data_IF_171075118716
#
_entry.id   IF_171075118716
#
_cell.length_a   1.000
_cell.length_b   1.000
_cell.length_c   1.000
_cell.angle_alpha   90.00
_cell.angle_beta   90.00
_cell.angle_gamma   90.00
#
_symmetry.space_group_name_H-M   'P 1'
#
loop_
_entity.id
_entity.type
_entity.pdbx_description
1 polymer ?
#
# COMPACT_ATOMS: atom_id res chain seq x y z
N UNK A 1 -2.27 14.99 13.45
CA UNK A 1 -2.80 13.72 13.01
C UNK A 1 -3.75 14.54 12.15
N UNK A 2 -3.84 14.65 10.73
CA UNK A 2 -4.74 15.62 9.35
C UNK A 2 -5.87 14.67 9.76
N UNK A 3 -7.21 14.35 9.79
CA UNK A 3 -8.30 14.25 9.76
C UNK A 3 -8.76 13.97 7.97
N UNK A 4 -8.12 12.77 7.61
CA UNK A 4 -8.70 12.06 6.38
C UNK A 4 -10.17 12.65 6.10
N UNK A 5 -10.34 13.02 5.08
CA UNK A 5 -12.05 13.50 4.86
C UNK A 5 -12.58 12.14 3.84
N UNK A 6 -13.54 11.39 3.94
CA UNK A 6 -14.44 10.46 2.93
C UNK A 6 -15.12 11.12 2.68
N UNK A 7 -15.32 11.16 1.29
CA UNK A 7 -16.90 11.01 0.43
C UNK A 7 -17.06 10.09 -0.25
N UNK A 8 -18.20 9.53 -0.45
CA UNK A 8 -18.56 8.66 -1.38
C UNK A 8 -19.55 9.81 -2.80
N UNK A 9 -19.05 8.60 -3.33
CA UNK A 9 -19.19 8.61 -5.03
C UNK A 9 -20.47 8.09 -5.38
N UNK A 10 -21.55 8.72 -6.28
CA UNK A 10 -22.77 8.01 -6.86
C UNK A 10 -22.69 6.72 -7.05
N UNK A 11 -21.71 5.96 -7.57
CA UNK A 11 -21.41 4.79 -7.42
C UNK A 11 -21.23 3.77 -6.36
N UNK A 12 -20.89 4.21 -5.11
CA UNK A 12 -20.79 3.75 -4.05
C UNK A 12 -19.14 3.43 -3.32
N UNK A 13 -18.62 4.24 -4.60
CA UNK A 13 -16.53 4.27 -4.14
C UNK A 13 -16.31 5.07 -2.75
N UNK A 14 -15.12 4.95 -2.05
CA UNK A 14 -15.02 5.69 -1.22
C UNK A 14 -13.90 6.41 -2.09
N UNK A 15 -13.78 8.00 -1.65
CA UNK A 15 -13.16 9.06 -2.38
C UNK A 15 -12.19 9.25 -0.93
N UNK A 16 -10.77 9.89 -1.23
CA UNK A 16 -10.47 10.51 0.23
C UNK A 16 -10.07 11.67 -0.10
N UNK A 17 -10.53 12.93 0.43
CA UNK A 17 -9.87 14.10 0.02
C UNK A 17 -8.42 14.27 0.44
N UNK A 18 -7.17 14.34 -0.71
CA UNK A 18 -5.47 14.79 -0.90
C UNK A 18 -5.09 16.18 -0.81
N UNK A 19 -4.69 16.16 0.41
CA UNK A 19 -3.74 17.82 0.66
C UNK A 19 -2.24 17.69 0.15
N UNK A 20 -1.77 16.59 0.49
CA UNK A 20 -0.39 16.26 0.08
C UNK A 20 -0.22 15.82 -1.39
N UNK A 21 1.02 16.31 -2.15
CA UNK A 21 1.45 16.32 -3.35
C UNK A 21 3.07 15.96 -3.37
N UNK A 22 3.43 15.15 -4.96
CA UNK A 22 4.55 14.75 -4.70
C UNK A 22 5.03 13.72 -3.91
N UNK A 23 6.41 14.18 -3.45
CA UNK A 23 7.21 13.03 -2.60
C UNK A 23 6.21 13.31 -1.19
N UNK A 24 6.13 13.99 -0.91
CA UNK A 24 5.31 14.16 0.61
C UNK A 24 4.10 12.98 0.82
N UNK A 25 3.41 12.91 -0.10
CA UNK A 25 1.94 12.17 -0.48
C UNK A 25 2.67 10.65 -0.28
N UNK A 26 3.70 10.31 -0.96
CA UNK A 26 4.85 8.89 -1.08
C UNK A 26 5.44 8.68 -0.17
N UNK A 27 5.71 9.51 1.11
CA UNK A 27 6.55 9.44 2.26
C UNK A 27 5.30 9.17 3.05
N UNK A 28 3.98 9.27 2.96
CA UNK A 28 2.80 9.03 3.83
C UNK A 28 2.15 7.56 3.47
N UNK A 29 2.67 6.56 4.43
CA UNK A 29 1.79 5.37 3.91
C UNK A 29 0.60 5.30 4.13
N UNK A 30 -0.44 6.01 4.36
CA UNK A 30 -1.93 5.92 4.42
C UNK A 30 -2.32 6.43 3.25
N UNK A 31 -1.80 7.38 1.93
CA UNK A 31 -1.78 7.68 1.05
C UNK A 31 -1.48 7.64 -0.45
N UNK A 32 -0.31 6.66 0.24
CA UNK A 32 0.72 6.03 -0.91
C UNK A 32 -0.16 4.27 -1.21
N UNK A 33 -0.25 4.74 -2.75
CA UNK A 33 -0.54 3.51 -3.93
C UNK A 33 0.16 2.82 -4.15
N UNK A 34 1.55 3.60 -4.43
CA UNK A 34 2.72 3.13 -5.50
C UNK A 34 2.77 2.97 -6.14
N UNK A 35 2.86 2.19 -6.97
CA UNK A 35 2.63 2.32 -8.28
C UNK A 35 0.96 2.00 -9.01
N UNK A 36 0.03 1.88 -8.10
CA UNK A 36 -1.48 1.94 -8.35
C UNK A 36 -2.08 3.36 -8.78
N UNK A 37 -1.56 4.62 -8.53
CA UNK A 37 -2.19 5.49 -8.76
C UNK A 37 -1.76 6.01 -10.41
N UNK A 38 -3.78 5.86 -10.93
CA UNK A 38 -3.85 5.95 -12.12
C UNK A 38 -2.99 7.41 -12.78
N UNK A 39 -3.26 7.37 -14.24
CA UNK A 39 -2.33 8.32 -15.03
C UNK A 39 -2.88 9.56 -14.68
N UNK A 40 -4.39 9.71 -14.32
CA UNK A 40 -5.20 11.46 -13.61
C UNK A 40 -5.01 11.50 -12.62
N UNK A 41 -4.77 10.60 -11.57
CA UNK A 41 -4.27 10.55 -10.10
C UNK A 41 -2.60 11.43 -9.92
N UNK A 42 -1.82 11.10 -10.88
CA UNK A 42 -0.38 10.87 -11.39
C UNK A 42 -0.35 12.74 -11.25
N UNK A 43 -1.01 13.15 -12.39
CA UNK A 43 -1.13 14.07 -13.15
C UNK A 43 -1.37 15.26 -11.72
N UNK A 44 -3.03 14.81 -11.42
CA UNK A 44 -3.36 15.99 -10.03
C UNK A 44 -2.45 15.74 -8.99
N UNK A 45 -1.87 14.63 -8.80
CA UNK A 45 -1.05 14.99 -7.49
C UNK A 45 -0.03 14.83 -7.61
N UNK A 46 1.00 15.18 -8.94
CA UNK A 46 2.34 15.62 -8.84
C UNK A 46 3.46 14.84 -9.07
N UNK A 47 3.00 13.24 -9.19
CA UNK A 47 3.79 11.66 -9.60
C UNK A 47 4.28 12.03 -10.40
N UNK A 48 3.77 12.60 -11.73
CA UNK A 48 4.93 12.32 -12.96
C UNK A 48 6.27 12.27 -12.65
N UNK A 49 7.11 11.34 -13.12
CA UNK A 49 8.75 11.37 -13.01
C UNK A 49 9.01 10.97 -11.52
N UNK A 50 8.36 10.80 -10.82
CA UNK A 50 8.74 10.03 -9.62
C UNK A 50 8.35 8.42 -9.72
N UNK A 51 7.36 7.72 -10.22
CA UNK A 51 7.08 6.44 -10.58
C UNK A 51 7.40 6.28 -11.97
N UNK A 52 7.56 4.37 -11.41
CA UNK A 52 7.56 3.94 -12.94
C UNK A 52 6.35 4.28 -14.36
N UNK A 53 6.41 4.51 -15.50
CA UNK A 53 5.51 4.41 -16.07
C UNK A 53 4.10 3.84 -16.38
N UNK A 54 4.45 2.68 -15.79
CA UNK A 54 2.95 1.71 -16.09
C UNK A 54 2.12 1.83 -14.24
N UNK A 55 1.39 2.24 -14.48
CA UNK A 55 0.47 1.67 -13.41
C UNK A 55 0.39 0.53 -13.18
N UNK A 56 0.42 -0.12 -12.20
CA UNK A 56 0.03 -1.90 -11.82
C UNK A 56 -1.50 -1.79 -10.90
N UNK A 57 -2.22 -2.08 -11.27
CA UNK A 57 -2.79 -2.92 -10.23
C UNK A 57 -3.14 -3.34 -8.72
N UNK A 58 -3.66 -3.00 -8.03
CA UNK A 58 -3.40 -3.51 -6.55
C UNK A 58 -3.34 -5.19 -6.35
N UNK A 59 -4.36 -5.67 -7.07
CA UNK A 59 -3.66 -7.20 -7.20
C UNK A 59 -2.59 -8.01 -7.83
N UNK A 60 -1.93 -7.43 -8.69
CA UNK A 60 -0.76 -7.59 -9.21
C UNK A 60 0.43 -6.73 -8.21
N UNK A 61 0.28 -5.93 -7.55
CA UNK A 61 1.08 -5.77 -6.21
C UNK A 61 1.49 -6.27 -5.00
N UNK A 62 0.14 -6.59 -4.72
CA UNK A 62 -0.55 -7.83 -3.56
C UNK A 62 0.40 -9.19 -3.93
N UNK A 63 0.06 -10.10 -5.10
CA UNK A 63 0.60 -10.69 -5.35
C UNK A 63 2.40 -10.41 -5.49
N UNK A 64 2.90 -9.78 -6.20
CA UNK A 64 4.47 -9.57 -6.14
C UNK A 64 5.15 -9.38 -5.01
N UNK A 65 4.35 -8.72 -3.37
CA UNK A 65 4.88 -8.32 -2.25
C UNK A 65 4.48 -9.34 -1.59
N UNK A 66 3.75 -9.95 -1.80
CA UNK A 66 3.58 -11.48 -0.97
C UNK A 66 4.51 -12.69 -1.17
N UNK A 67 4.67 -12.84 -2.82
CA UNK A 67 6.29 -13.80 -3.81
C UNK A 67 7.42 -13.05 -3.05
N UNK A 68 7.69 -11.78 -2.58
CA UNK A 68 8.74 -11.43 -2.32
C UNK A 68 8.79 -11.55 -1.02
N UNK A 69 8.26 -11.79 -0.26
CA UNK A 69 7.94 -11.97 1.51
C UNK A 69 8.30 -13.33 2.06
N UNK A 70 7.31 -13.88 0.89
CA UNK A 70 7.27 -15.39 1.38
C UNK A 70 9.06 -16.26 0.44
N UNK A 71 9.50 -15.29 -0.15
CA UNK A 71 10.86 -15.90 -0.91
C UNK A 71 12.13 -15.93 0.80
N UNK A 72 11.71 -15.34 1.71
CA UNK A 72 12.42 -15.42 2.84
C UNK A 72 11.96 -16.86 3.58
N UNK A 73 13.03 -17.51 4.66
CA UNK A 73 12.54 -18.53 4.71
C UNK A 73 12.98 -18.07 6.71
N UNK A 74 13.10 -17.03 6.91
CA UNK A 74 13.74 -16.93 8.42
C UNK A 74 12.37 -15.49 9.04
N UNK A 75 11.45 -16.33 10.16
CA UNK A 75 10.52 -15.35 10.41
C UNK A 75 11.12 -14.09 10.67
N UNK A 76 12.19 -13.80 11.15
CA UNK A 76 12.44 -12.22 11.54
C UNK A 76 12.34 -11.54 10.59
N UNK A 77 12.81 -11.90 9.11
CA UNK A 77 12.70 -11.22 7.69
C UNK A 77 11.45 -11.19 7.25
N UNK A 78 10.90 -12.11 7.53
CA UNK A 78 9.15 -12.01 6.72
C UNK A 78 8.37 -10.77 7.91
N UNK A 79 8.69 -10.84 9.02
CA UNK A 79 8.16 -9.52 10.06
C UNK A 79 8.73 -8.35 9.51
N UNK A 80 10.33 -8.33 9.24
CA UNK A 80 10.99 -6.92 8.36
C UNK A 80 10.21 -7.04 7.25
N UNK A 81 10.18 -7.81 6.53
CA UNK A 81 9.39 -7.61 5.18
C UNK A 81 7.77 -7.02 5.13
N UNK A 82 6.69 -7.44 6.07
CA UNK A 82 5.85 -6.78 6.68
C UNK A 82 5.68 -5.64 7.06
N UNK A 83 6.60 -5.01 8.15
CA UNK A 83 7.13 -4.51 8.74
C UNK A 83 7.31 -3.31 7.27
N UNK A 84 8.57 -3.27 6.43
CA UNK A 84 8.21 -1.97 5.82
C UNK A 84 7.17 -2.26 4.14
N UNK A 85 6.40 -3.41 4.27
CA UNK A 85 5.39 -2.95 3.28
C UNK A 85 4.00 -1.47 4.34
N UNK A 86 4.07 -2.28 5.64
CA UNK A 86 3.29 -1.35 6.10
C UNK A 86 3.89 0.28 6.41
N UNK A 87 5.08 0.53 6.19
CA UNK A 87 5.24 1.96 6.43
C UNK A 87 5.35 2.44 5.15
N UNK A 88 4.93 1.44 4.33
CA UNK A 88 5.17 2.07 2.63
C UNK A 88 3.98 2.54 2.07
N UNK A 89 2.94 1.57 2.48
CA UNK A 89 1.64 1.70 1.80
C UNK A 89 0.96 0.62 2.41
N UNK A 90 -0.11 1.38 3.13
CA UNK A 90 -0.22 0.60 4.45
C UNK A 90 -1.77 0.35 3.94
N UNK A 91 -2.37 0.39 3.09
CA UNK A 91 -3.64 -0.28 2.22
C UNK A 91 -3.18 -1.78 1.55
N UNK A 92 -1.97 -1.48 0.92
CA UNK A 92 -1.50 -2.85 0.18
C UNK A 92 -0.68 -3.84 1.81
N UNK A 93 -0.18 -3.78 2.93
CA UNK A 93 -0.36 -4.06 3.94
C UNK A 93 -1.54 -4.87 4.46
N UNK A 94 -2.40 -3.97 4.38
CA UNK A 94 -4.16 -4.90 4.92
C UNK A 94 -4.68 -5.64 3.97
N UNK A 95 -4.35 -5.09 2.61
CA UNK A 95 -4.93 -6.63 1.51
C UNK A 95 -4.21 -7.88 1.96
N UNK A 96 -2.68 -7.45 1.95
CA UNK A 96 -1.64 -8.89 1.64
C UNK A 96 -2.08 -9.72 3.16
N UNK A 97 -2.25 -9.12 4.05
CA UNK A 97 -2.55 -9.84 5.46
C UNK A 97 -3.61 -10.37 5.23
N UNK A 98 -4.41 -9.55 5.03
CA UNK A 98 -6.02 -10.30 4.41
C UNK A 98 -6.27 -11.26 3.62
N UNK A 99 -5.67 -11.25 2.42
CA UNK A 99 -5.51 -12.29 1.68
C UNK A 99 -4.62 -13.84 2.34
N UNK A 100 -3.62 -13.34 2.95
CA UNK A 100 -3.05 -14.80 3.62
C UNK A 100 -2.51 -14.78 5.20
N UNK A 101 -4.10 -14.24 5.92
CA UNK A 101 -4.30 -14.46 7.44
C UNK A 101 -3.36 -15.34 7.95
N UNK A 102 -3.64 -16.58 8.10
CA UNK A 102 -3.80 -18.08 8.68
C UNK A 102 -1.69 -17.96 8.63
N UNK A 103 -1.44 -17.44 7.46
CA UNK A 103 0.07 -17.64 7.60
C UNK A 103 0.80 -16.74 7.95
N UNK A 104 0.48 -15.04 7.81
CA UNK A 104 1.13 -13.96 8.03
C UNK A 104 0.98 -13.42 9.90
N UNK A 105 -0.10 -14.02 10.31
CA UNK A 105 -1.22 -13.43 11.31
C UNK A 105 0.43 -13.50 12.56
N UNK A 106 0.82 -14.96 12.41
CA UNK A 106 2.14 -15.23 13.78
C UNK A 106 3.40 -14.76 13.64
N UNK A 107 3.42 -13.71 12.43
CA UNK A 107 4.27 -13.03 12.02
C UNK A 107 4.30 -12.05 12.60
N UNK A 108 3.41 -10.92 12.37
CA UNK A 108 3.31 -9.62 12.71
C UNK A 108 2.56 -9.56 14.09
N UNK A 109 2.04 -10.37 14.68
CA UNK A 109 0.91 -10.31 16.19
C UNK A 109 1.50 -11.29 17.27
N UNK A 110 1.70 -13.03 16.97
CA UNK A 110 2.22 -12.95 17.62
C UNK A 110 3.41 -14.56 17.73
N UNK A 111 4.51 -14.28 18.64
CA UNK A 111 5.84 -15.43 18.06
C UNK A 111 5.01 -16.74 19.25
N UNK A 112 4.86 -17.25 18.48
CA UNK A 112 4.46 -18.86 19.14
C UNK A 112 5.28 -19.68 19.46
#
# INVERSE_FOLDING_TARGET
>A
MTKLKFERTPQGKLQVQVHERGRALLCNSLLNKGTAFTDAERDTLGLRGLLPQNPTPMEVQAARAYGNICRKSDPLELYIGMAALQDRNETLFYRVLGEHVEELMPIVYTPT
#
